data_IF_799311096440
#
_entry.id   IF_799311096440
#
_cell.length_a   1.000
_cell.length_b   1.000
_cell.length_c   1.000
_cell.angle_alpha   90.00
_cell.angle_beta   90.00
_cell.angle_gamma   90.00
#
_symmetry.space_group_name_H-M   'P 1'
#
loop_
_entity.id
_entity.type
_entity.pdbx_description
1 polymer ?
#
# COMPACT_ATOMS: atom_id res chain seq x y z
N UNK A 1 0.44 26.37 13.08
CA UNK A 1 1.37 26.39 14.14
C UNK A 1 2.54 26.33 14.09
N UNK A 2 3.07 27.29 14.61
CA UNK A 2 4.67 27.05 14.17
C UNK A 2 5.49 26.47 15.35
N UNK A 3 6.29 25.44 15.22
CA UNK A 3 6.73 24.85 16.45
C UNK A 3 7.33 25.31 17.23
N UNK A 4 6.53 25.48 18.72
CA UNK A 4 7.37 25.77 19.85
C UNK A 4 8.17 24.53 20.11
N UNK A 5 9.88 25.13 20.25
CA UNK A 5 10.54 24.39 19.93
C UNK A 5 11.09 24.32 21.60
N UNK A 6 11.52 23.79 22.55
CA UNK A 6 11.73 23.73 23.46
C UNK A 6 13.14 24.45 23.86
N UNK A 7 13.31 25.54 24.74
CA UNK A 7 13.96 26.89 24.75
C UNK A 7 15.19 26.71 24.97
N UNK A 8 15.65 25.27 25.63
CA UNK A 8 16.99 25.10 26.08
C UNK A 8 17.72 24.19 25.10
N UNK A 9 17.12 23.28 23.94
CA UNK A 9 17.59 22.42 23.44
C UNK A 9 17.47 22.69 22.08
N UNK A 10 16.19 23.91 21.90
CA UNK A 10 15.89 24.10 20.37
C UNK A 10 15.42 22.90 19.59
N UNK A 11 15.08 21.82 20.38
CA UNK A 11 14.55 20.36 19.70
C UNK A 11 12.80 21.05 19.58
N UNK A 12 12.15 20.36 18.28
CA UNK A 12 11.03 20.62 17.70
C UNK A 12 10.24 19.68 19.39
N UNK A 13 8.63 20.72 19.80
CA UNK A 13 7.88 20.19 20.71
C UNK A 13 7.22 18.77 19.58
N UNK A 14 7.83 18.09 19.20
CA UNK A 14 6.83 16.99 17.90
C UNK A 14 5.79 15.80 18.44
N UNK A 15 5.45 15.83 19.71
CA UNK A 15 4.46 14.93 20.42
C UNK A 15 3.62 15.62 20.88
N UNK A 16 3.51 16.64 20.67
CA UNK A 16 2.39 17.48 20.88
C UNK A 16 1.64 18.46 19.83
N UNK A 17 1.65 17.81 18.61
CA UNK A 17 1.11 18.27 17.37
C UNK A 17 -0.38 17.80 16.78
N UNK A 18 -1.41 19.00 17.20
CA UNK A 18 -2.32 18.10 16.54
C UNK A 18 -2.62 17.51 15.43
N UNK A 19 -3.46 16.15 15.44
CA UNK A 19 -3.30 15.20 14.30
C UNK A 19 -4.35 15.73 13.81
N UNK A 20 -5.47 15.33 12.41
CA UNK A 20 -6.76 14.93 12.12
C UNK A 20 -6.49 13.36 11.21
N UNK A 21 -7.80 12.87 12.10
CA UNK A 21 -8.09 11.73 10.92
C UNK A 21 -8.97 11.68 10.39
N UNK A 22 -8.80 11.44 8.69
CA UNK A 22 -10.27 11.03 8.20
C UNK A 22 -10.28 9.53 7.66
N UNK A 23 -11.29 9.03 7.31
CA UNK A 23 -11.58 7.91 6.85
C UNK A 23 -11.17 8.01 5.46
N UNK A 24 -10.14 7.11 4.98
CA UNK A 24 -9.72 6.79 3.68
C UNK A 24 -11.63 6.30 2.74
N UNK A 25 -11.09 6.44 1.44
CA UNK A 25 -12.59 6.20 0.74
C UNK A 25 -12.10 5.27 0.07
N UNK A 26 -11.32 3.88 0.30
CA UNK A 26 -11.50 2.90 -0.46
C UNK A 26 -12.63 2.47 -1.20
N UNK A 27 -12.65 2.10 -2.82
CA UNK A 27 -13.32 1.08 -3.23
C UNK A 27 -13.01 0.15 -3.67
N UNK A 28 -12.02 -0.27 -3.73
CA UNK A 28 -11.31 -1.66 -3.68
C UNK A 28 -10.13 -1.90 -2.47
N UNK A 29 -10.41 -3.26 -2.04
CA UNK A 29 -8.88 -3.63 -1.33
C UNK A 29 -8.38 -5.18 -1.64
N UNK A 30 -7.03 -5.23 -1.50
CA UNK A 30 -6.44 -6.45 -2.16
C UNK A 30 -5.11 -7.00 -1.18
N UNK A 31 -5.32 -8.13 -1.25
CA UNK A 31 -3.87 -8.68 -0.90
C UNK A 31 -3.40 -9.68 -1.79
N UNK A 32 -2.00 -9.02 -1.78
CA UNK A 32 -1.22 -9.84 -2.92
C UNK A 32 0.08 -11.08 -2.20
N UNK A 33 0.71 -12.48 -2.24
CA UNK A 33 1.56 -12.90 -1.78
C UNK A 33 2.82 -12.90 -3.12
N UNK A 34 3.55 -12.76 -2.50
CA UNK A 34 5.04 -12.24 -3.41
C UNK A 34 6.21 -12.60 -3.33
N UNK A 35 6.57 -13.49 -4.23
CA UNK A 35 7.95 -14.66 -4.03
C UNK A 35 9.16 -13.30 -3.71
N UNK A 36 9.20 -12.53 -4.44
CA UNK A 36 9.69 -11.15 -4.50
C UNK A 36 9.67 -10.00 -4.09
N UNK A 37 10.18 -8.98 -3.25
CA UNK A 37 9.73 -7.42 -3.21
C UNK A 37 9.38 -6.76 -4.73
N UNK A 38 8.04 -6.22 -4.73
CA UNK A 38 8.07 -5.55 -5.54
C UNK A 38 8.66 -4.72 -5.51
N UNK A 39 9.48 -4.04 -7.02
CA UNK A 39 9.93 -2.94 -7.41
C UNK A 39 8.94 -1.40 -7.05
N UNK A 40 7.80 -1.73 -7.60
CA UNK A 40 6.99 -0.38 -7.03
C UNK A 40 5.52 -0.87 -6.70
N UNK A 41 4.58 -0.32 -6.20
CA UNK A 41 3.19 -0.81 -5.65
C UNK A 41 2.42 0.54 -6.01
N UNK A 42 2.04 0.28 -7.19
CA UNK A 42 0.80 1.71 -7.48
C UNK A 42 -0.30 1.70 -6.99
N UNK A 43 -0.56 1.89 -5.90
CA UNK A 43 -1.64 1.57 -4.38
C UNK A 43 -1.45 2.77 -3.74
N UNK A 44 -2.95 3.55 -3.27
CA UNK A 44 -3.25 4.86 -2.68
C UNK A 44 -2.60 4.98 -1.21
N UNK A 45 -2.96 3.06 -0.62
CA UNK A 45 -2.61 2.52 0.50
C UNK A 45 -1.91 1.37 0.78
N UNK A 46 -1.06 1.11 1.21
CA UNK A 46 -0.28 -0.12 1.44
C UNK A 46 0.35 -0.79 2.61
N UNK A 47 0.25 -1.75 3.05
CA UNK A 47 1.50 -2.26 3.73
C UNK A 47 2.12 -3.26 3.39
N UNK A 48 3.60 -3.54 3.91
CA UNK A 48 4.15 -5.14 2.93
C UNK A 48 5.09 -5.55 4.10
N UNK A 49 5.24 -6.62 4.31
CA UNK A 49 5.51 -7.46 5.43
C UNK A 49 6.31 -8.70 4.80
N UNK A 50 7.43 -9.07 5.33
CA UNK A 50 7.98 -10.51 4.86
C UNK A 50 7.26 -11.36 6.01
N UNK A 51 7.49 -12.75 4.90
CA UNK A 51 6.60 -13.71 5.61
C UNK A 51 7.46 -14.71 5.15
N UNK A 52 7.72 -16.08 5.39
CA UNK A 52 8.63 -17.25 5.65
C UNK A 52 8.97 -17.54 3.87
N UNK A 53 8.41 -17.38 3.15
CA UNK A 53 8.53 -17.56 1.89
C UNK A 53 8.17 -16.31 1.13
N UNK A 54 8.53 -15.43 1.02
CA UNK A 54 8.17 -14.30 0.30
C UNK A 54 7.52 -12.51 0.74
N UNK A 55 6.66 -12.13 0.62
CA UNK A 55 5.93 -10.95 0.81
C UNK A 55 4.62 -10.88 1.30
N UNK A 56 4.35 -9.87 1.94
CA UNK A 56 2.92 -9.78 2.39
C UNK A 56 2.78 -8.68 1.84
N UNK A 57 1.84 -8.56 0.94
CA UNK A 57 0.60 -7.08 0.41
C UNK A 57 -0.65 -7.12 0.88
N UNK A 58 -0.73 -5.89 1.40
CA UNK A 58 -2.37 -5.62 1.88
C UNK A 58 -2.39 -3.82 1.15
N UNK A 59 -3.22 -3.55 0.62
CA UNK A 59 -3.31 -2.91 -0.30
C UNK A 59 -4.98 -2.22 -0.13
N UNK A 60 -5.05 -0.60 -0.56
CA UNK A 60 -6.65 -0.46 -0.78
C UNK A 60 -6.39 0.66 -2.06
N UNK A 61 -7.17 1.31 -2.06
CA UNK A 61 -7.13 1.74 -4.06
C UNK A 61 -8.69 2.93 -3.61
N UNK A 62 -8.10 4.09 -4.22
CA UNK A 62 -9.39 5.35 -4.35
C UNK A 62 -10.18 5.30 -5.42
N UNK A 63 -9.43 4.41 -6.47
CA UNK A 63 -10.09 4.27 -7.84
C UNK A 63 -9.78 3.08 -8.22
N UNK A 64 -10.52 2.49 -9.26
CA UNK A 64 -10.92 1.17 -9.84
C UNK A 64 -9.40 0.53 -11.01
N UNK A 65 -8.83 -0.93 -10.74
CA UNK A 65 -7.85 -0.82 -11.44
C UNK A 65 -7.99 -1.60 -12.60
N UNK A 66 -7.16 -1.98 -13.64
CA UNK A 66 -7.38 -3.26 -14.73
C UNK A 66 -6.31 -4.30 -13.65
N UNK A 67 -7.03 -5.37 -13.21
CA UNK A 67 -6.37 -6.29 -12.03
C UNK A 67 -5.44 -7.08 -12.85
N UNK A 68 -5.81 -7.87 -14.18
CA UNK A 68 -4.56 -8.20 -14.56
C UNK A 68 -3.11 -7.16 -14.55
N UNK A 69 -3.27 -6.01 -15.11
CA UNK A 69 -2.37 -5.73 -15.51
C UNK A 69 -1.51 -5.02 -14.02
N UNK A 70 -2.06 -4.25 -12.98
CA UNK A 70 -2.27 -3.85 -12.01
C UNK A 70 -1.27 -5.78 -11.27
N UNK A 71 -1.37 -7.00 -11.38
CA UNK A 71 -0.98 -7.95 -11.26
C UNK A 71 0.70 -8.25 -11.23
N UNK A 72 0.57 -7.72 -13.01
CA UNK A 72 1.90 -7.99 -13.75
C UNK A 72 2.13 -7.06 -13.34
N UNK A 73 2.16 -6.28 -12.59
CA UNK A 73 3.51 -5.03 -12.56
C UNK A 73 3.94 -5.72 -10.69
N UNK A 74 3.11 -6.41 -10.13
CA UNK A 74 3.54 -6.79 -8.89
C UNK A 74 4.68 -7.93 -9.00
N UNK A 75 4.68 -8.29 -9.66
CA UNK A 75 5.43 -9.94 -9.65
C UNK A 75 6.87 -10.07 -10.33
N UNK A 76 7.12 -8.72 -11.31
CA UNK A 76 8.21 -8.23 -11.71
C UNK A 76 8.11 -9.40 -13.30
N UNK A 77 7.77 -8.76 -14.31
CA UNK A 77 7.71 -9.28 -15.79
C UNK A 77 9.39 -9.20 -16.15
N UNK A 78 9.52 -10.17 -15.99
CA UNK A 78 11.19 -10.89 -17.27
C UNK A 78 10.53 -12.03 -17.88
N UNK A 79 9.73 -12.46 -17.52
CA UNK A 79 8.46 -13.27 -18.69
C UNK A 79 6.90 -13.05 -18.31
N UNK A 80 6.42 -13.31 -19.01
CA UNK A 80 4.91 -13.13 -18.95
C UNK A 80 4.52 -14.81 -18.64
N UNK A 81 4.13 -14.83 -17.66
CA UNK A 81 3.67 -16.07 -17.22
C UNK A 81 1.90 -15.91 -17.31
N UNK A 82 1.40 -17.43 -17.53
CA UNK A 82 -0.12 -17.22 -17.90
C UNK A 82 -0.79 -17.01 -16.64
N UNK A 83 -1.78 -16.00 -16.75
CA UNK A 83 -2.20 -15.09 -15.69
C UNK A 83 -3.68 -15.93 -15.20
N UNK A 84 -3.82 -16.56 -14.38
CA UNK A 84 -5.69 -17.14 -14.28
C UNK A 84 -6.36 -15.94 -13.32
N UNK A 85 -7.39 -15.38 -13.61
CA UNK A 85 -8.22 -14.77 -12.89
C UNK A 85 -9.84 -15.31 -12.62
N UNK A 86 -10.14 -15.00 -11.66
CA UNK A 86 -11.66 -16.11 -11.08
C UNK A 86 -12.18 -14.71 -11.04
N UNK A 87 -13.47 -14.46 -11.25
CA UNK A 87 -14.70 -13.27 -11.03
C UNK A 87 -15.97 -13.60 -10.93
N UNK A 88 -16.43 -13.81 -9.64
CA UNK A 88 -17.82 -13.33 -9.37
C UNK A 88 -18.42 -12.19 -9.12
N UNK A 89 -19.59 -12.46 -9.69
CA UNK A 89 -21.03 -11.41 -9.39
C UNK A 89 -21.50 -11.31 -9.15
N UNK A 90 -21.60 -10.95 -7.40
CA UNK A 90 -22.20 -10.87 -6.61
C UNK A 90 -23.27 -10.47 -7.14
N UNK A 91 -25.03 -11.28 -7.27
CA UNK A 91 -25.94 -11.16 -7.67
C UNK A 91 -26.88 -10.17 -6.93
#
# INVERSE_FOLDING_TARGET
VAPVTDPISGQPASKNVAARVERFAAVAFGFAVLAERPASIDADYWSLARCAAGWRLELALEADRDWPDFAASLFGADAPGETLAYHDVAG
#
